data_IF_139666660689
#
_entry.id   IF_139666660689
#
_cell.length_a   1.000
_cell.length_b   1.000
_cell.length_c   1.000
_cell.angle_alpha   90.00
_cell.angle_beta   90.00
_cell.angle_gamma   90.00
#
_symmetry.space_group_name_H-M   'P 1'
#
loop_
_entity.id
_entity.type
_entity.pdbx_description
1 polymer ?
#
# COMPACT_ATOMS: atom_id res chain seq x y z
N UNK A 1 5.21 -4.31 8.53
CA UNK A 1 5.13 -3.26 7.71
C UNK A 1 3.99 -3.60 6.52
N UNK A 2 3.53 -2.01 6.07
CA UNK A 2 1.95 -2.16 5.17
C UNK A 2 2.43 -1.78 4.37
N UNK A 3 1.81 -2.37 2.93
CA UNK A 3 2.34 -2.20 1.71
C UNK A 3 0.85 -1.68 1.63
N UNK A 4 0.59 -0.77 1.46
CA UNK A 4 -1.20 0.51 0.34
C UNK A 4 -0.41 0.77 -0.54
N UNK A 5 -1.32 -0.69 -1.64
CA UNK A 5 -1.92 -0.39 -3.00
C UNK A 5 -3.03 0.48 -3.42
N UNK A 6 -3.03 1.88 -3.48
CA UNK A 6 -4.27 2.33 -3.74
C UNK A 6 -3.75 4.20 -4.41
N UNK A 7 -4.51 4.12 -4.96
CA UNK A 7 -4.62 5.83 -6.08
C UNK A 7 -5.61 6.84 -5.62
N UNK A 8 -6.06 6.55 -4.69
CA UNK A 8 -6.97 7.40 -3.73
C UNK A 8 -6.36 7.72 -2.44
N UNK A 9 -5.78 8.90 -2.59
CA UNK A 9 -4.77 9.52 -1.55
C UNK A 9 -5.78 9.81 0.02
N UNK A 10 -7.11 9.52 -0.32
CA UNK A 10 -7.97 9.84 1.37
C UNK A 10 -8.17 8.14 1.73
N UNK A 11 -8.38 7.23 1.29
CA UNK A 11 -7.61 6.16 1.58
C UNK A 11 -6.66 6.26 2.32
N UNK A 12 -5.99 6.53 1.54
CA UNK A 12 -4.34 5.85 2.48
C UNK A 12 -4.49 6.86 3.11
N UNK A 13 -4.81 8.19 3.45
CA UNK A 13 -4.54 9.03 4.72
C UNK A 13 -5.60 8.01 5.91
N UNK A 14 -6.68 7.92 5.77
CA UNK A 14 -7.56 7.07 6.44
C UNK A 14 -6.65 5.89 6.83
N UNK A 15 -6.12 5.36 6.30
CA UNK A 15 -5.35 3.54 6.89
C UNK A 15 -4.03 4.25 7.14
N UNK A 16 -2.91 5.15 6.83
CA UNK A 16 -2.36 5.28 7.62
C UNK A 16 -2.57 5.76 9.10
N UNK A 17 -3.40 6.77 9.30
CA UNK A 17 -4.01 6.90 10.97
C UNK A 17 -4.31 6.03 11.65
N UNK A 18 -4.91 4.73 10.96
CA UNK A 18 -5.21 3.56 11.81
C UNK A 18 -4.34 2.63 12.15
N UNK A 19 -3.58 2.94 11.25
CA UNK A 19 -2.10 1.86 11.18
C UNK A 19 -1.16 2.26 12.26
N UNK A 20 -1.17 3.42 12.41
CA UNK A 20 -0.45 4.86 13.33
C UNK A 20 1.18 4.35 14.46
N UNK A 21 1.16 3.21 14.14
CA UNK A 21 2.04 2.25 14.65
C UNK A 21 2.95 1.57 13.89
N UNK A 22 2.47 1.40 13.04
CA UNK A 22 3.16 0.30 11.45
C UNK A 22 4.20 1.07 10.88
N UNK A 23 5.32 0.64 10.17
CA UNK A 23 5.79 1.16 9.22
C UNK A 23 4.94 1.18 8.06
N UNK A 24 4.18 2.10 6.87
CA UNK A 24 3.39 2.38 5.94
C UNK A 24 3.89 2.56 5.16
N UNK A 25 4.09 1.70 4.04
CA UNK A 25 4.17 2.44 2.51
C UNK A 25 3.18 2.66 1.51
N UNK A 26 2.94 3.88 1.16
CA UNK A 26 2.44 4.06 0.11
C UNK A 26 2.77 3.74 -1.52
N UNK A 27 2.14 2.36 -2.40
CA UNK A 27 2.79 2.23 -3.38
C UNK A 27 2.08 2.84 -4.22
N UNK A 28 2.52 4.03 -5.35
CA UNK A 28 1.64 4.32 -6.32
C UNK A 28 2.44 3.90 -7.32
N UNK A 29 2.86 3.21 -8.08
CA UNK A 29 3.33 1.98 -8.58
C UNK A 29 4.23 0.64 -8.52
N UNK A 30 3.84 -0.26 -9.63
CA UNK A 30 4.11 -1.70 -9.45
C UNK A 30 6.06 -1.84 -8.93
N UNK A 31 6.95 -0.77 -9.69
CA UNK A 31 8.37 -0.86 -9.67
C UNK A 31 8.65 -0.58 -7.87
N UNK A 32 7.72 0.89 -7.53
CA UNK A 32 8.23 0.65 -5.54
C UNK A 32 8.16 -0.67 -4.81
N UNK A 33 7.75 -1.85 -5.36
CA UNK A 33 7.57 -3.47 -5.02
C UNK A 33 9.04 -3.68 -4.45
N UNK A 34 9.91 -3.23 -3.57
CA UNK A 34 10.96 -3.74 -3.30
C UNK A 34 11.18 -5.53 -2.73
N UNK A 35 11.48 -6.85 -3.62
CA UNK A 35 11.00 -7.56 -2.38
C UNK A 35 11.95 -8.32 -1.59
N UNK A 36 12.89 -7.69 -1.65
CA UNK A 36 13.45 -8.10 -0.12
C UNK A 36 13.35 -6.79 0.41
N UNK A 37 13.03 -5.93 0.48
CA UNK A 37 12.43 -4.85 1.67
C UNK A 37 11.32 -5.49 1.89
N UNK A 38 10.62 -5.95 1.28
CA UNK A 38 9.05 -6.28 1.33
C UNK A 38 8.37 -7.46 1.69
N UNK A 39 9.48 -8.62 1.89
CA UNK A 39 9.13 -9.65 1.77
C UNK A 39 8.34 -10.30 3.11
N UNK A 40 8.17 -9.56 4.07
CA UNK A 40 7.48 -9.76 5.22
C UNK A 40 6.41 -8.67 5.41
N UNK A 41 6.01 -7.76 4.38
CA UNK A 41 5.04 -6.95 4.56
C UNK A 41 3.38 -7.38 4.86
N UNK A 42 2.65 -6.65 5.15
CA UNK A 42 1.05 -7.08 5.22
C UNK A 42 0.78 -6.09 3.62
N UNK A 43 0.30 -7.03 2.89
CA UNK A 43 -0.42 -6.16 2.22
C UNK A 43 -1.71 -5.52 2.06
N UNK A 44 -2.22 -4.36 1.66
CA UNK A 44 -3.62 -3.81 1.74
C UNK A 44 -3.40 -3.58 0.28
N UNK A 45 -4.81 -3.83 -0.50
CA UNK A 45 -4.77 -3.85 -1.87
C UNK A 45 -6.23 -3.00 -2.02
N UNK A 46 -6.26 -1.96 -2.89
CA UNK A 46 -8.06 -1.14 -3.14
C UNK A 46 -8.31 -1.87 -4.64
N UNK A 47 -9.09 -3.20 -4.70
CA UNK A 47 -9.57 -3.59 -5.16
C UNK A 47 -10.87 -2.98 -6.40
N UNK A 48 -11.01 -1.49 -5.74
CA UNK A 48 -12.16 -0.93 -6.69
C UNK A 48 -11.66 -0.10 -8.04
N UNK A 49 -10.52 -0.99 -8.66
CA UNK A 49 -9.72 -0.52 -9.84
C UNK A 49 -9.26 0.79 -9.40
N UNK A 50 -8.90 1.21 -8.41
CA UNK A 50 -8.34 2.40 -7.58
C UNK A 50 -6.74 1.88 -7.55
N UNK A 51 -6.50 0.87 -7.73
CA UNK A 51 -4.91 0.18 -7.55
C UNK A 51 -4.21 0.40 -8.73
N UNK A 52 -2.83 0.10 -8.32
CA UNK A 52 -1.44 0.26 -9.76
C UNK A 52 -1.19 -1.22 -10.42
N UNK A 53 -1.85 -2.26 -9.73
CA UNK A 53 -1.70 -3.46 -9.87
C UNK A 53 -2.48 -3.78 -11.38
N UNK A 54 -1.85 -4.27 -12.38
CA UNK A 54 -2.44 -4.91 -13.34
C UNK A 54 -2.65 -6.56 -13.15
N UNK A 55 -4.14 -6.99 -12.97
CA UNK A 55 -4.43 -8.61 -12.79
C UNK A 55 -4.79 -9.05 -14.66
#
# INVERSE_FOLDING_TARGET
MFLIITRDTMFFTAMKNILSKGNVVHIQNEEEIDVMLHQNAFVIIDTLMNNVLSF
#
